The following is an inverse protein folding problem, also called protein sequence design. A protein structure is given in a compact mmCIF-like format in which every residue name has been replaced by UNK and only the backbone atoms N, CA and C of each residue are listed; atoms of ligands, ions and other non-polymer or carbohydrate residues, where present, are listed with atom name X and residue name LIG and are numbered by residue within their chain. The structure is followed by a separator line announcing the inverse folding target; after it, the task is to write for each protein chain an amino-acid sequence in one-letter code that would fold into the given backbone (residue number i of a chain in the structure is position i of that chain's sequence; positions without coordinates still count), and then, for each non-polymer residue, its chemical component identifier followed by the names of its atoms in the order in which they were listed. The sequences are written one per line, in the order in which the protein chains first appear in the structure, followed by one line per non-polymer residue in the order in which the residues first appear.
data_IF_991215986890
#
_entry.id   IF_991215986890
#
_cell.length_a   1.000
_cell.length_b   1.000
_cell.length_c   1.000
_cell.angle_alpha   90.00
_cell.angle_beta   90.00
_cell.angle_gamma   90.00
#
_symmetry.space_group_name_H-M   'P 1'
#
loop_
_entity.id
_entity.type
_entity.pdbx_description
1 polymer ?
#
# COMPACT_ATOMS: atom_id res chain seq x y z
N UNK A 1 7.59 0.11 -11.61
CA UNK A 1 8.75 -0.90 -10.84
C UNK A 1 8.40 -1.67 -9.68
N UNK A 2 8.12 -2.74 -10.23
CA UNK A 2 7.71 -3.70 -9.05
C UNK A 2 9.20 -3.76 -8.00
N UNK A 3 8.30 -3.72 -6.47
CA UNK A 3 9.41 -4.11 -5.32
C UNK A 3 8.59 -3.85 -4.36
N UNK A 4 8.82 -4.32 -2.77
CA UNK A 4 8.40 -4.70 -1.84
C UNK A 4 8.33 -3.03 -0.88
N UNK A 5 7.51 -3.13 0.02
CA UNK A 5 7.43 -2.59 1.12
C UNK A 5 6.65 -2.85 2.66
N UNK A 6 7.20 -1.88 3.55
CA UNK A 6 6.65 -2.97 4.45
C UNK A 6 5.51 -1.65 5.39
N UNK A 7 4.71 -2.35 5.44
CA UNK A 7 3.43 -1.59 6.37
C UNK A 7 4.12 -1.31 7.58
N UNK A 8 4.07 0.30 7.76
CA UNK A 8 4.40 0.50 9.19
C UNK A 8 3.31 1.25 9.88
N UNK A 9 1.93 1.58 9.14
CA UNK A 9 0.64 1.89 9.88
C UNK A 9 -0.57 1.47 8.66
N UNK A 10 -1.49 1.16 9.10
CA UNK A 10 -3.05 1.07 8.57
C UNK A 10 -4.06 1.43 9.04
N UNK A 11 -4.66 2.58 8.52
CA UNK A 11 -5.90 2.98 9.43
C UNK A 11 -6.72 3.01 8.41
N UNK A 12 -8.23 2.46 8.97
CA UNK A 12 -9.60 3.09 8.24
C UNK A 12 -9.87 4.06 8.65
N UNK A 13 -9.46 5.09 6.83
CA UNK A 13 -10.22 6.50 7.08
C UNK A 13 -11.72 6.97 7.17
N UNK A 14 -12.78 6.22 7.68
CA UNK A 14 -13.76 6.02 7.63
C UNK A 14 -14.77 6.18 6.38
N UNK A 15 -13.86 6.36 5.14
CA UNK A 15 -14.35 6.59 4.17
C UNK A 15 -15.00 5.25 3.26
N UNK A 16 -15.96 5.44 2.56
CA UNK A 16 -16.55 3.80 1.70
C UNK A 16 -16.38 4.23 0.15
N UNK A 17 -16.05 3.51 -0.81
CA UNK A 17 -16.12 3.47 -1.68
C UNK A 17 -17.16 2.42 -1.99
N UNK A 18 -18.75 2.76 -2.91
CA UNK A 18 -19.38 1.90 -2.62
C UNK A 18 -20.13 0.93 -1.08
N UNK A 19 -20.98 -0.24 -1.15
CA UNK A 19 -21.16 -0.51 0.29
C UNK A 19 -19.65 -1.74 0.81
N UNK A 20 -18.70 -2.14 -0.35
CA UNK A 20 -18.02 -2.95 0.48
C UNK A 20 -16.57 -2.37 0.49
N UNK A 21 -16.12 -1.35 0.07
CA UNK A 21 -15.04 -1.28 0.23
C UNK A 21 -14.66 -0.15 1.13
N UNK A 22 -13.29 0.04 2.00
CA UNK A 22 -13.02 0.61 2.71
C UNK A 22 -12.03 1.26 2.32
N UNK A 23 -11.85 2.51 2.90
CA UNK A 23 -10.56 3.50 2.43
C UNK A 23 -9.59 3.06 3.68
N UNK A 24 -8.88 2.45 3.27
CA UNK A 24 -7.13 2.46 4.27
C UNK A 24 -6.24 3.47 3.99
N UNK A 25 -5.75 3.82 4.78
CA UNK A 25 -4.32 4.51 5.13
C UNK A 25 -3.15 3.91 5.49
N UNK A 26 -2.42 3.90 4.54
CA UNK A 26 -1.30 3.00 4.50
C UNK A 26 0.38 3.83 4.72
N UNK A 27 1.37 3.66 5.83
CA UNK A 27 2.21 4.32 5.99
C UNK A 27 3.10 3.11 5.55
N UNK A 28 3.87 3.19 4.32
CA UNK A 28 5.02 1.85 3.69
C UNK A 28 6.33 2.47 3.68
N UNK A 29 6.95 1.62 4.47
CA UNK A 29 8.85 1.83 4.03
C UNK A 29 8.47 1.47 2.77
N UNK A 30 9.38 1.86 1.60
CA UNK A 30 9.37 1.03 0.41
C UNK A 30 10.73 0.77 0.39
N UNK A 31 10.92 -0.62 -0.35
CA UNK A 31 12.59 -0.68 -0.72
C UNK A 31 12.98 -0.17 -1.99
N UNK A 32 14.31 -0.03 -2.02
CA UNK A 32 14.70 0.42 -2.90
C UNK A 32 14.47 -0.25 -4.57
N UNK A 33 14.36 -0.18 -5.80
CA UNK A 33 13.37 -0.33 -7.11
C UNK A 33 14.36 0.55 -8.26
N UNK A 34 15.30 -0.52 -8.48
CA UNK A 34 15.86 0.21 -9.74
C UNK A 34 16.86 1.61 -9.45
N UNK A 35 16.40 2.26 -9.81
CA UNK A 35 17.47 4.14 -9.71
C UNK A 35 16.50 4.69 -8.54
N UNK A 36 15.58 4.75 -7.67
CA UNK A 36 14.76 4.74 -6.80
C UNK A 36 14.94 4.00 -5.85
N UNK A 37 15.78 5.24 -4.70
CA UNK A 37 16.34 4.62 -3.22
C UNK A 37 14.81 4.36 -2.46
N UNK A 38 15.02 3.55 -1.46
CA UNK A 38 13.85 3.60 -0.43
C UNK A 38 13.97 4.61 0.28
N UNK A 39 12.14 4.67 0.40
CA UNK A 39 11.79 5.50 0.96
C UNK A 39 10.49 5.53 1.95
N UNK A 40 9.85 6.14 2.57
CA UNK A 40 8.94 6.49 3.29
C UNK A 40 7.69 7.12 2.25
N UNK A 41 6.27 7.03 2.26
CA UNK A 41 5.14 7.14 1.52
C UNK A 41 3.73 6.99 2.81
N UNK A 42 2.98 7.34 2.71
CA UNK A 42 1.47 7.03 2.51
C UNK A 42 0.50 6.96 1.43
N UNK A 43 0.01 6.25 1.31
CA UNK A 43 -0.87 6.07 0.39
C UNK A 43 -2.63 5.25 0.63
N UNK A 44 -3.44 5.65 -0.13
CA UNK A 44 -5.07 5.80 0.24
C UNK A 44 -5.57 4.72 -0.33
N UNK A 45 -5.81 3.29 0.29
CA UNK A 45 -6.05 2.18 -1.02
C UNK A 45 -7.41 1.52 -0.70
N UNK A 46 -8.30 1.60 -1.86
CA UNK A 46 -9.60 0.55 -1.42
C UNK A 46 -9.08 -0.39 -1.18
N UNK A 47 -9.70 -1.68 0.25
CA UNK A 47 -9.66 -2.17 0.77
C UNK A 47 -10.81 -3.19 0.80
N UNK A 48 -11.32 -4.28 0.69
CA UNK A 48 -12.32 -5.10 1.21
C UNK A 48 -12.13 -5.40 2.70
N UNK A 49 -13.04 -5.35 3.86
CA UNK A 49 -12.57 -5.24 5.23
C UNK A 49 -11.95 -6.70 6.12
N UNK A 50 -12.02 -7.35 4.82
CA UNK A 50 -11.56 -8.69 5.00
C UNK A 50 -9.94 -9.38 4.89
N UNK A 51 -9.52 -8.32 3.54
CA UNK A 51 -8.21 -7.88 3.17
C UNK A 51 -6.95 -7.10 4.43
N UNK A 52 -8.10 -6.03 5.16
CA UNK A 52 -7.42 -5.57 6.32
C UNK A 52 -6.18 -6.53 7.47
N UNK A 53 -6.40 -7.31 7.26
CA UNK A 53 -5.42 -8.06 8.52
C UNK A 53 -3.82 -8.22 8.03
N UNK A 54 -4.11 -8.46 6.34
CA UNK A 54 -2.89 -8.37 5.44
C UNK A 54 -1.98 -7.40 5.36
N UNK A 55 -2.52 -6.34 5.55
CA UNK A 55 -1.63 -4.90 6.14
C UNK A 55 -1.56 -4.51 7.63
N UNK A 56 -1.55 -5.25 8.45
CA UNK A 56 -1.42 -5.02 9.29
C UNK A 56 0.03 -4.61 9.65
N UNK A 57 0.22 -3.49 10.58
CA UNK A 57 1.90 -3.23 11.15
C UNK A 57 2.53 -4.20 11.33
N UNK A 58 4.41 -3.68 10.18
CA UNK A 58 5.50 -5.16 10.09
C UNK A 58 5.07 -6.23 9.02
N UNK A 59 3.83 -6.30 8.57
CA UNK A 59 3.40 -6.97 7.20
C UNK A 59 4.42 -6.25 5.91
N UNK A 60 4.50 -7.37 5.02
CA UNK A 60 5.46 -7.00 3.75
C UNK A 60 4.20 -7.22 2.63
N UNK A 61 4.29 -5.77 1.71
CA UNK A 61 3.66 -6.01 0.77
C UNK A 61 3.91 -5.85 -0.42
N UNK A 62 3.59 -6.24 -1.59
CA UNK A 62 4.21 -6.46 -3.23
C UNK A 62 3.97 -4.79 -3.66
N UNK A 63 4.42 -4.07 -4.33
CA UNK A 63 3.72 -2.83 -4.85
C UNK A 63 4.16 -2.67 -6.01
N UNK A 64 4.06 -1.79 -6.84
CA UNK A 64 5.06 -1.16 -8.10
C UNK A 64 5.04 0.57 -7.69
N UNK A 65 6.05 1.09 -8.05
CA UNK A 65 6.60 2.30 -8.00
C UNK A 65 6.70 3.07 -9.19
N UNK A 66 6.19 4.31 -9.43
CA UNK A 66 6.03 5.17 -10.44
C UNK A 66 7.97 5.73 -10.15
N UNK A 67 8.65 5.60 -11.08
CA UNK A 67 10.09 6.36 -10.83
C UNK A 67 9.99 7.96 -10.75
N UNK A 68 9.02 8.31 -12.28
CA UNK A 68 9.07 9.31 -12.19
C UNK A 68 8.76 10.30 -11.19
N UNK A 69 7.78 9.89 -10.56
CA UNK A 69 6.28 10.71 -9.40
C UNK A 69 6.18 10.39 -7.87
N UNK A 70 7.36 8.73 -7.44
CA UNK A 70 7.51 8.19 -7.02
C UNK A 70 5.87 7.30 -5.89
N UNK A 71 5.09 7.56 -6.61
CA UNK A 71 3.82 7.28 -6.97
C UNK A 71 3.54 5.85 -6.18
N UNK A 72 3.05 5.22 -5.79
CA UNK A 72 3.03 3.58 -4.68
C UNK A 72 2.15 3.43 -5.36
N UNK A 73 1.93 2.01 -5.77
CA UNK A 73 0.80 1.22 -5.76
C UNK A 73 0.58 0.25 -5.34
N UNK A 74 -0.36 -0.69 -4.44
CA UNK A 74 -0.09 -2.03 -3.94
C UNK A 74 -0.57 -3.19 -5.55
N UNK A 75 0.63 -3.90 -5.56
CA UNK A 75 0.97 -5.23 -6.94
C UNK A 75 -0.41 -6.61 -6.06
N UNK A 76 -1.91 -6.05 -6.26
CA UNK A 76 -2.80 -7.54 -5.69
C UNK A 76 -2.65 -7.96 -6.81
N UNK A 77 -2.42 -9.73 -6.70
CA UNK A 77 -3.14 -10.36 -7.84
C UNK A 77 -4.56 -10.32 -7.82
N UNK A 78 -4.94 -9.84 -9.14
CA UNK A 78 -6.84 -10.48 -9.61
C UNK A 78 -6.67 -11.67 -9.00
N UNK A 79 -7.49 -12.12 -8.09
CA UNK A 79 -8.00 -13.12 -8.50
C UNK A 79 -9.41 -13.32 -8.46
#
# INVERSE_FOLDING_TARGET
MPTTAKVLDATDTGTRIDRIYVIARLRLQVDAAGAVPGFETTIDVPLTPVKLPQFAPGQTVRVKVDPATRHVAIDQPRQ
#
